data_IF_384859152796
#
_entry.id   IF_384859152796
#
_cell.length_a   1.000
_cell.length_b   1.000
_cell.length_c   1.000
_cell.angle_alpha   90.00
_cell.angle_beta   90.00
_cell.angle_gamma   90.00
#
_symmetry.space_group_name_H-M   'P 1'
#
loop_
_entity.id
_entity.type
_entity.pdbx_description
1 polymer ?
#
# COMPACT_ATOMS: atom_id res chain seq x y z
N UNK A 1 50.40 47.21 -8.24
CA UNK A 1 48.75 46.87 -8.07
C UNK A 1 48.74 46.29 -7.62
N UNK A 2 47.62 45.72 -6.83
CA UNK A 2 46.81 44.59 -6.42
C UNK A 2 45.96 43.42 -7.03
N UNK A 3 46.90 42.51 -6.91
CA UNK A 3 46.05 41.72 -7.72
C UNK A 3 45.18 41.28 -6.67
N UNK A 4 43.73 41.18 -6.86
CA UNK A 4 42.50 40.26 -5.85
C UNK A 4 42.67 38.85 -6.57
N UNK A 5 42.84 38.17 -5.49
CA UNK A 5 42.48 36.51 -5.70
C UNK A 5 41.47 36.15 -5.47
N UNK A 6 40.43 36.07 -6.22
CA UNK A 6 39.04 35.91 -6.36
C UNK A 6 38.99 34.57 -5.91
N UNK A 7 38.18 33.96 -4.67
CA UNK A 7 38.25 33.15 -4.51
C UNK A 7 37.15 32.65 -5.39
N UNK A 8 37.18 31.42 -6.39
CA UNK A 8 35.79 31.08 -7.21
C UNK A 8 35.51 30.39 -6.13
N UNK A 9 33.62 30.55 -5.80
CA UNK A 9 32.72 29.49 -4.82
C UNK A 9 31.98 28.62 -5.65
N UNK A 10 32.77 27.94 -5.93
CA UNK A 10 32.35 26.69 -7.18
C UNK A 10 30.79 25.75 -6.96
N UNK A 11 29.75 26.44 -7.54
CA UNK A 11 28.42 25.92 -7.36
C UNK A 11 28.73 24.58 -7.03
N UNK A 12 27.67 23.56 -6.59
CA UNK A 12 27.71 22.49 -6.75
C UNK A 12 27.22 22.02 -8.15
N UNK A 13 28.06 20.45 -8.41
CA UNK A 13 27.62 20.46 -10.36
C UNK A 13 26.06 19.37 -9.81
N UNK A 14 25.68 19.06 -10.56
CA UNK A 14 24.33 18.50 -10.68
C UNK A 14 24.87 17.12 -10.08
N UNK A 15 24.21 16.46 -9.19
CA UNK A 15 24.73 14.96 -8.87
C UNK A 15 25.64 14.89 -8.12
N UNK A 16 26.38 16.11 -7.52
CA UNK A 16 27.30 15.95 -6.50
C UNK A 16 26.53 16.37 -5.08
N UNK A 17 26.22 15.40 -4.27
CA UNK A 17 25.89 14.63 -3.09
C UNK A 17 26.45 15.39 -2.03
N UNK A 18 26.27 16.26 -1.45
CA UNK A 18 27.30 17.23 -0.36
C UNK A 18 27.22 15.93 1.06
N UNK A 19 28.50 15.81 1.00
CA UNK A 19 29.04 14.78 2.03
C UNK A 19 27.95 15.57 3.60
N UNK A 20 27.30 13.91 4.36
CA UNK A 20 26.80 14.37 5.78
C UNK A 20 27.29 13.85 6.33
N UNK A 21 27.33 14.72 7.67
CA UNK A 21 28.54 14.29 8.97
C UNK A 21 27.64 13.10 9.08
N UNK A 22 28.22 11.83 9.41
CA UNK A 22 27.67 10.55 10.27
C UNK A 22 27.49 10.83 11.89
N UNK A 23 26.46 12.03 11.83
CA UNK A 23 26.32 11.84 13.42
C UNK A 23 25.91 10.60 13.75
N UNK A 24 25.24 10.07 15.55
CA UNK A 24 25.14 8.46 16.08
C UNK A 24 22.79 8.69 15.34
N UNK A 25 23.12 9.85 15.24
CA UNK A 25 21.00 9.36 14.66
C UNK A 25 21.19 9.42 12.90
N UNK A 26 22.07 9.81 12.29
CA UNK A 26 22.34 9.88 11.16
C UNK A 26 23.08 8.24 10.52
N UNK A 27 23.57 7.26 11.80
CA UNK A 27 24.19 5.95 11.78
C UNK A 27 23.23 5.03 11.81
N UNK A 28 22.04 5.43 12.79
CA UNK A 28 21.22 4.35 12.96
C UNK A 28 20.09 4.83 11.59
N UNK A 29 20.11 5.60 11.34
CA UNK A 29 18.84 5.80 9.80
C UNK A 29 19.02 5.04 8.94
N UNK A 30 20.85 5.26 8.63
CA UNK A 30 21.13 3.93 7.60
C UNK A 30 21.47 3.11 8.29
N UNK A 31 21.55 2.35 9.00
CA UNK A 31 21.58 0.89 9.71
C UNK A 31 20.29 0.44 9.04
N UNK A 32 19.17 1.44 10.04
CA UNK A 32 17.70 0.72 10.20
C UNK A 32 17.20 0.99 8.47
N UNK A 33 17.98 1.65 7.44
CA UNK A 33 17.08 1.81 6.47
C UNK A 33 18.15 0.43 5.44
N UNK A 34 19.08 0.16 5.44
CA UNK A 34 19.96 -0.96 5.45
C UNK A 34 18.76 -2.23 5.31
N UNK A 35 19.25 -2.38 6.55
CA UNK A 35 18.24 -3.79 7.76
C UNK A 35 17.00 -3.54 7.06
N UNK A 36 16.19 -3.06 7.08
CA UNK A 36 14.79 -2.61 6.79
C UNK A 36 14.66 -3.33 4.60
N UNK A 37 15.53 -3.11 4.20
CA UNK A 37 15.98 -3.89 3.23
C UNK A 37 16.27 -5.32 2.96
N UNK A 38 16.88 -6.12 3.69
CA UNK A 38 17.54 -7.07 3.98
C UNK A 38 15.85 -8.27 5.12
N UNK A 39 15.38 -7.48 5.20
CA UNK A 39 14.19 -7.45 6.50
C UNK A 39 12.97 -8.38 5.92
N UNK A 40 12.72 -9.57 6.93
CA UNK A 40 12.11 -10.44 6.14
C UNK A 40 10.30 -9.41 5.40
N UNK A 41 10.08 -8.43 5.91
CA UNK A 41 8.93 -7.51 4.95
C UNK A 41 8.95 -7.44 3.71
N UNK A 42 10.82 -7.26 3.54
CA UNK A 42 10.53 -6.53 2.67
C UNK A 42 11.85 -7.73 0.99
N UNK A 43 12.80 -8.18 1.68
CA UNK A 43 13.68 -8.95 0.66
C UNK A 43 12.54 -9.85 0.05
N UNK A 44 12.01 -10.89 0.38
CA UNK A 44 10.96 -11.72 -0.12
C UNK A 44 10.08 -11.47 -1.28
N UNK A 45 9.89 -9.85 -0.99
CA UNK A 45 8.77 -9.40 -2.23
C UNK A 45 9.80 -8.26 -3.02
N UNK A 46 10.76 -7.79 -2.64
CA UNK A 46 11.80 -7.32 -4.03
C UNK A 46 12.34 -8.22 -5.21
N UNK A 47 11.98 -8.14 -6.12
CA UNK A 47 12.41 -8.62 -6.80
C UNK A 47 14.13 -7.95 -7.41
N UNK A 48 14.04 -6.83 -7.11
CA UNK A 48 15.29 -6.60 -7.37
C UNK A 48 16.71 -7.06 -6.74
N UNK A 49 16.35 -6.70 -5.57
CA UNK A 49 17.13 -7.32 -4.38
C UNK A 49 17.69 -8.43 -4.29
N UNK A 50 16.64 -9.44 -4.37
CA UNK A 50 16.77 -10.99 -4.36
C UNK A 50 17.53 -11.66 -6.04
N UNK A 51 16.84 -10.81 -7.19
CA UNK A 51 17.52 -11.12 -8.55
C UNK A 51 19.10 -10.67 -8.52
N UNK A 52 19.32 -9.82 -7.42
CA UNK A 52 20.83 -9.66 -7.11
C UNK A 52 21.89 -10.42 -6.02
N UNK A 53 21.23 -10.86 -5.52
CA UNK A 53 21.47 -11.99 -4.62
C UNK A 53 21.27 -13.10 -4.87
N UNK A 54 20.60 -13.79 -5.51
CA UNK A 54 20.30 -14.59 -6.00
C UNK A 54 21.27 -15.43 -7.55
N UNK A 55 22.28 -14.11 -8.04
CA UNK A 55 22.99 -14.12 -8.49
C UNK A 55 24.49 -14.02 -8.05
N UNK A 56 24.55 -13.47 -6.98
CA UNK A 56 26.07 -13.45 -6.49
C UNK A 56 26.06 -14.60 -4.91
N UNK A 57 25.18 -15.71 -4.78
CA UNK A 57 25.75 -16.15 -3.12
C UNK A 57 24.72 -15.72 -2.29
N UNK A 58 24.07 -14.74 -2.02
CA UNK A 58 23.10 -14.30 -1.54
C UNK A 58 23.66 -12.75 -1.11
N UNK A 59 24.96 -12.49 -1.71
CA UNK A 59 25.60 -11.03 -1.55
C UNK A 59 24.97 -9.96 -2.40
N UNK A 60 24.81 -8.51 -2.19
CA UNK A 60 24.24 -7.40 -2.76
C UNK A 60 25.36 -6.72 -2.42
N UNK A 61 26.35 -5.86 -3.65
CA UNK A 61 27.05 -4.90 -3.76
C UNK A 61 26.50 -3.50 -3.02
N UNK A 62 27.25 -3.09 -1.65
CA UNK A 62 26.45 -1.87 -1.37
C UNK A 62 27.22 -0.02 -2.06
N UNK A 63 27.69 -0.81 -3.26
CA UNK A 63 27.55 0.53 -4.28
C UNK A 63 26.39 0.59 -4.77
N UNK A 64 25.99 -0.70 -5.38
CA UNK A 64 24.22 -0.50 -5.72
C UNK A 64 23.10 -0.27 -4.37
N UNK A 65 23.16 -0.99 -3.35
CA UNK A 65 22.19 0.14 -2.21
C UNK A 65 22.60 1.27 -2.13
N UNK A 66 23.98 1.80 -2.11
CA UNK A 66 24.10 3.55 -2.16
C UNK A 66 23.16 4.13 -3.27
N UNK A 67 22.65 3.66 -4.04
CA UNK A 67 21.81 4.42 -5.43
C UNK A 67 20.73 4.09 -4.86
N UNK A 68 19.79 3.38 -3.79
CA UNK A 68 18.77 3.61 -3.85
C UNK A 68 17.94 4.92 -3.24
N UNK A 69 17.26 5.40 -3.92
CA UNK A 69 16.63 6.80 -3.30
C UNK A 69 16.31 7.29 -2.00
N UNK A 70 16.27 6.41 -0.39
CA UNK A 70 16.32 7.03 0.60
C UNK A 70 17.79 6.53 0.86
N UNK A 71 18.51 5.37 0.18
CA UNK A 71 20.26 6.07 0.69
C UNK A 71 21.18 6.83 0.20
N UNK A 72 20.95 7.88 -1.07
CA UNK A 72 21.41 8.65 -2.12
C UNK A 72 21.69 9.84 -0.67
N UNK A 73 21.30 10.06 -0.09
CA UNK A 73 21.59 11.17 1.07
C UNK A 73 22.47 10.69 2.17
N UNK A 74 22.88 9.35 2.72
CA UNK A 74 23.92 8.64 2.92
C UNK A 74 25.35 9.03 2.30
N UNK A 75 26.35 9.70 2.36
CA UNK A 75 27.05 9.69 1.47
C UNK A 75 28.10 10.18 2.65
N UNK A 76 29.83 10.01 3.09
CA UNK A 76 30.74 8.90 1.65
C UNK A 76 29.90 7.17 1.66
N UNK A 77 30.05 6.38 1.12
CA UNK A 77 29.84 5.48 0.94
C UNK A 77 30.72 4.65 2.11
N UNK A 78 32.10 5.07 2.34
CA UNK A 78 32.49 4.44 3.08
C UNK A 78 31.81 4.35 4.38
N UNK A 79 31.74 5.14 4.89
CA UNK A 79 30.99 5.28 6.33
C UNK A 79 29.69 4.51 6.27
N UNK A 80 28.68 4.31 5.27
CA UNK A 80 27.91 3.11 5.47
C UNK A 80 28.44 2.03 5.63
N UNK A 81 29.73 1.60 5.09
CA UNK A 81 30.12 0.35 5.02
C UNK A 81 30.83 0.12 6.59
N UNK A 82 31.36 1.28 7.20
CA UNK A 82 31.25 1.29 8.65
C UNK A 82 30.15 0.81 9.80
N UNK A 83 29.26 1.29 8.94
CA UNK A 83 27.82 1.79 9.95
C UNK A 83 27.22 -0.02 9.96
N UNK A 84 27.48 -0.62 8.81
CA UNK A 84 26.53 -1.60 8.26
C UNK A 84 27.82 -2.89 9.08
N UNK A 85 29.04 -3.10 9.44
CA UNK A 85 29.54 -3.69 9.93
C UNK A 85 29.07 -4.18 11.76
N UNK A 86 28.29 -3.46 12.53
CA UNK A 86 27.46 -2.91 13.32
C UNK A 86 26.09 -3.64 13.32
N UNK A 87 25.76 -4.44 12.24
CA UNK A 87 24.60 -4.48 12.42
C UNK A 87 24.11 -6.41 12.86
N UNK A 88 23.42 -6.70 13.36
CA UNK A 88 23.54 -7.65 14.33
C UNK A 88 22.85 -8.93 13.23
N UNK A 89 22.11 -8.49 12.35
CA UNK A 89 21.28 -9.06 11.17
C UNK A 89 22.00 -8.93 10.01
N UNK A 90 23.49 -8.36 9.62
CA UNK A 90 23.81 -8.03 8.48
C UNK A 90 25.48 -8.61 8.41
N UNK A 91 26.37 -8.78 7.22
CA UNK A 91 26.97 -9.24 7.17
C UNK A 91 27.80 -8.76 5.77
N UNK A 92 29.02 -7.75 5.99
CA UNK A 92 29.89 -6.88 5.24
C UNK A 92 30.91 -8.07 4.83
N UNK A 93 31.30 -7.93 3.62
CA UNK A 93 32.38 -8.77 3.10
C UNK A 93 33.56 -8.50 3.49
N UNK A 94 34.59 -8.99 3.60
CA UNK A 94 35.66 -8.27 4.14
C UNK A 94 36.82 -7.50 3.37
N UNK A 95 36.23 -6.89 1.77
CA UNK A 95 37.01 -6.32 1.24
C UNK A 95 35.71 -4.53 1.87
N UNK A 96 34.53 -5.28 2.25
CA UNK A 96 33.62 -3.88 2.36
C UNK A 96 32.40 -3.72 0.92
N UNK A 97 32.46 -4.29 0.11
CA UNK A 97 31.92 -3.88 -1.48
C UNK A 97 30.74 -4.42 -1.43
N UNK A 98 30.33 -5.40 0.02
CA UNK A 98 29.27 -6.59 -0.71
C UNK A 98 28.59 -6.68 0.83
N UNK A 99 26.88 -6.86 0.73
CA UNK A 99 26.57 -7.17 1.89
C UNK A 99 25.60 -8.56 1.94
N UNK A 100 25.36 -9.20 2.58
CA UNK A 100 23.82 -9.85 3.08
C UNK A 100 23.73 -10.46 4.49
N UNK A 101 22.58 -11.22 4.44
CA UNK A 101 22.31 -11.41 5.33
C UNK A 101 23.11 -12.38 6.24
N UNK A 102 23.18 -12.42 7.54
CA UNK A 102 24.00 -13.36 8.22
C UNK A 102 22.97 -14.81 8.27
N UNK A 103 22.15 -14.69 8.71
CA UNK A 103 20.82 -15.65 9.14
C UNK A 103 20.10 -15.93 7.35
N UNK A 104 19.72 -16.76 6.54
CA UNK A 104 19.57 -16.84 5.52
C UNK A 104 18.28 -17.01 5.73
N UNK A 105 16.69 -16.51 4.89
CA UNK A 105 15.19 -16.21 5.33
C UNK A 105 14.78 -17.38 4.88
N UNK A 106 13.89 -17.85 5.31
CA UNK A 106 12.78 -19.61 4.31
C UNK A 106 12.10 -18.03 3.50
N UNK A 107 12.04 -18.53 1.90
CA UNK A 107 11.20 -18.09 0.62
C UNK A 107 10.11 -18.80 0.63
N UNK A 108 9.82 -19.99 1.15
CA UNK A 108 8.91 -20.75 0.51
C UNK A 108 7.40 -20.80 1.46
N UNK A 109 7.48 -20.07 2.67
CA UNK A 109 6.37 -20.08 3.39
C UNK A 109 5.42 -19.55 2.92
N UNK A 110 4.21 -19.68 3.40
CA UNK A 110 2.63 -19.19 3.21
C UNK A 110 2.45 -17.47 3.16
N UNK A 111 3.82 -17.23 3.82
CA UNK A 111 2.91 -16.03 4.67
C UNK A 111 2.84 -14.38 3.87
N UNK A 112 2.60 -14.77 2.83
CA UNK A 112 1.60 -14.08 1.99
C UNK A 112 0.04 -14.29 2.07
N UNK A 113 -0.14 -15.51 3.21
CA UNK A 113 -1.91 -14.81 3.49
C UNK A 113 -1.94 -14.58 4.36
N UNK A 114 -0.88 -14.52 5.67
CA UNK A 114 -0.65 -14.18 6.96
C UNK A 114 -0.76 -12.83 7.10
N UNK A 115 0.30 -12.09 6.27
CA UNK A 115 0.98 -10.51 5.70
C UNK A 115 -0.45 -10.16 5.70
N UNK A 116 -1.15 -10.72 4.54
CA UNK A 116 -3.06 -10.08 4.21
C UNK A 116 -3.72 -9.72 5.41
N UNK A 117 -3.86 -10.84 6.44
CA UNK A 117 -4.56 -10.46 7.87
C UNK A 117 -3.43 -9.22 8.48
N UNK A 118 -2.69 -8.79 8.69
CA UNK A 118 -1.51 -8.21 9.31
C UNK A 118 -1.57 -6.60 8.85
N UNK A 119 -2.23 -6.65 7.76
CA UNK A 119 -2.55 -5.67 6.23
C UNK A 119 -3.43 -4.47 6.71
N UNK A 120 -3.42 -3.56 6.96
CA UNK A 120 -4.22 -2.48 6.70
C UNK A 120 -4.40 -1.15 5.18
N UNK A 121 -5.03 -1.04 4.41
CA UNK A 121 -5.55 -0.68 3.93
C UNK A 121 -6.03 1.13 3.81
N UNK A 122 -5.48 2.44 4.36
CA UNK A 122 -5.84 3.31 4.60
C UNK A 122 -5.79 4.79 3.23
N UNK A 123 -7.18 5.19 3.34
CA UNK A 123 -7.12 6.01 2.25
C UNK A 123 -7.25 6.86 2.69
N UNK A 124 -7.72 8.25 1.22
CA UNK A 124 -7.76 9.09 1.23
C UNK A 124 -6.80 10.51 1.85
N UNK A 125 -5.44 10.39 2.16
CA UNK A 125 -4.54 10.89 1.92
C UNK A 125 -4.16 11.86 0.72
N UNK A 126 -3.58 12.93 1.11
CA UNK A 126 -3.21 14.04 -0.08
C UNK A 126 -2.07 13.53 -1.21
N UNK A 127 -2.67 13.86 -2.15
CA UNK A 127 -1.88 13.26 -3.39
C UNK A 127 -1.65 14.76 -4.59
N UNK A 128 -2.11 15.66 -4.50
CA UNK A 128 -1.87 17.11 -4.37
C UNK A 128 0.10 17.18 -4.75
N UNK A 129 0.10 18.33 -5.74
CA UNK A 129 1.98 18.26 -6.24
C UNK A 129 2.91 18.64 -5.34
N UNK A 130 2.66 17.66 -4.39
CA UNK A 130 4.35 17.50 -3.02
C UNK A 130 5.58 16.86 -4.67
N UNK A 131 6.32 17.47 -4.54
CA UNK A 131 7.67 17.35 -5.46
C UNK A 131 8.59 16.62 -4.88
N UNK A 132 8.71 15.96 -3.89
CA UNK A 132 9.74 15.04 -2.51
C UNK A 132 8.49 13.71 -2.44
N UNK A 133 8.79 13.14 -3.42
CA UNK A 133 7.87 11.17 -3.07
C UNK A 133 8.83 10.85 -2.22
N UNK A 134 10.26 11.14 -1.36
CA UNK A 134 10.79 10.28 0.02
C UNK A 134 10.43 11.33 1.07
N UNK A 135 10.14 12.65 0.97
CA UNK A 135 10.09 13.56 2.40
C UNK A 135 8.45 12.29 2.87
N UNK A 136 7.02 12.68 1.98
CA UNK A 136 5.83 12.13 2.41
C UNK A 136 6.03 10.28 2.76
N UNK A 137 7.22 9.90 2.41
CA UNK A 137 7.33 8.50 2.48
C UNK A 137 7.37 8.35 4.48
N UNK A 138 8.68 9.53 4.52
CA UNK A 138 8.96 9.51 6.03
C UNK A 138 8.04 10.23 6.66
N UNK A 139 7.16 11.09 6.16
CA UNK A 139 6.02 11.64 7.40
C UNK A 139 4.88 10.83 7.63
N UNK A 140 4.81 9.83 6.56
CA UNK A 140 3.68 8.94 6.64
C UNK A 140 4.39 7.58 7.25
N UNK A 141 5.51 6.97 7.39
CA UNK A 141 5.98 6.39 8.17
C UNK A 141 5.86 7.09 9.63
N UNK A 142 6.64 7.98 9.84
CA UNK A 142 6.15 9.02 11.43
C UNK A 142 4.69 8.71 11.89
N UNK A 143 4.14 9.21 11.16
CA UNK A 143 2.57 9.14 11.15
C UNK A 143 2.42 7.81 12.02
N UNK A 144 2.49 6.89 11.52
CA UNK A 144 1.88 5.13 11.54
C UNK A 144 2.42 4.92 13.10
N UNK A 145 4.13 4.91 12.87
CA UNK A 145 4.84 4.48 14.01
C UNK A 145 4.35 5.01 15.15
N UNK A 146 4.09 6.41 15.40
CA UNK A 146 2.76 6.89 16.54
C UNK A 146 1.74 6.10 16.71
N UNK A 147 1.19 5.23 15.92
CA UNK A 147 -0.05 4.89 16.16
C UNK A 147 -0.13 3.25 16.59
N UNK A 148 0.78 2.54 16.49
CA UNK A 148 1.49 1.22 16.40
C UNK A 148 2.82 0.62 16.31
N UNK A 149 3.20 -0.43 16.33
CA UNK A 149 4.55 -1.35 16.17
C UNK A 149 4.03 -1.65 14.57
N UNK A 150 5.05 -0.64 13.20
CA UNK A 150 4.68 -1.00 11.85
C UNK A 150 5.84 -1.65 11.38
N UNK A 151 5.57 -2.65 10.54
CA UNK A 151 6.69 -3.64 9.61
C UNK A 151 6.96 -2.85 8.07
N UNK A 152 5.97 -2.39 7.84
CA UNK A 152 6.00 -2.13 6.41
C UNK A 152 5.16 -0.92 6.32
N UNK A 153 5.55 0.01 5.48
CA UNK A 153 4.32 1.31 4.78
C UNK A 153 4.22 1.33 3.15
N UNK A 154 3.52 1.36 2.80
CA UNK A 154 3.83 1.79 0.94
C UNK A 154 3.09 2.39 0.62
N UNK A 155 3.54 3.69 0.01
CA UNK A 155 2.43 3.92 -0.65
C UNK A 155 2.16 3.86 -2.11
N UNK A 156 0.89 3.14 -2.24
CA UNK A 156 0.51 2.66 -3.63
C UNK A 156 0.42 3.81 -4.61
N UNK A 157 0.84 3.04 -5.56
CA UNK A 157 1.02 4.10 -6.95
C UNK A 157 -0.05 3.76 -7.90
N UNK A 158 -0.12 4.66 -9.20
CA UNK A 158 -1.18 5.05 -10.16
C UNK A 158 -0.39 4.24 -11.40
N UNK A 159 -0.98 4.31 -12.44
CA UNK A 159 -0.27 3.94 -13.92
C UNK A 159 0.69 4.80 -14.54
N UNK A 160 0.49 6.49 -13.89
CA UNK A 160 1.94 7.33 -13.91
C UNK A 160 2.85 7.25 -13.16
N UNK A 161 2.88 6.34 -12.25
CA UNK A 161 3.84 6.35 -10.85
C UNK A 161 4.00 7.29 -9.82
N UNK A 162 2.64 7.85 -10.19
CA UNK A 162 2.30 8.89 -8.79
C UNK A 162 1.37 8.04 -7.86
N UNK A 163 1.91 8.84 -7.02
CA UNK A 163 0.69 8.51 -5.56
C UNK A 163 -1.04 8.81 -5.97
N UNK A 164 -1.48 7.80 -5.00
CA UNK A 164 -2.80 7.74 -5.79
C UNK A 164 -3.70 7.90 -4.17
N UNK A 165 -3.21 8.73 -2.95
CA UNK A 165 -3.89 8.53 -1.76
C UNK A 165 -4.31 7.63 -0.86
N UNK A 166 -3.81 6.08 -1.52
CA UNK A 166 -3.65 4.66 -0.69
C UNK A 166 -2.47 4.66 -0.22
N UNK A 167 -2.02 4.75 1.47
CA UNK A 167 -1.20 3.61 1.54
C UNK A 167 -1.86 2.25 2.32
N UNK A 168 -0.91 1.33 1.84
CA UNK A 168 -0.93 -0.02 2.34
C UNK A 168 0.02 -0.25 3.92
N UNK A 169 -0.59 -0.64 5.23
CA UNK A 169 0.31 -0.38 6.47
C UNK A 169 0.56 -2.07 6.71
N UNK A 170 1.41 -2.34 6.81
CA UNK A 170 1.57 -3.97 7.45
C UNK A 170 2.06 -3.64 8.82
N UNK A 171 1.02 -4.29 10.33
CA UNK A 171 2.02 -3.97 11.38
C UNK A 171 2.71 -5.11 11.44
N UNK A 172 3.35 -4.95 13.17
CA UNK A 172 3.82 -6.33 13.43
C UNK A 172 3.09 -7.68 13.44
N UNK A 173 2.37 -7.45 14.26
CA UNK A 173 1.62 -8.47 14.45
C UNK A 173 -0.32 -8.42 13.70
N UNK A 174 -1.38 -9.95 13.97
CA UNK A 174 -2.44 -9.42 13.47
C UNK A 174 -3.13 -8.71 14.63
N UNK A 175 -2.51 -8.93 15.06
CA UNK A 175 -3.63 -8.35 16.79
C UNK A 175 -3.52 -6.32 16.79
N UNK A 176 -2.20 -5.54 16.40
CA UNK A 176 -2.60 -4.37 16.14
C UNK A 176 -3.17 -3.84 14.98
N UNK A 177 -2.90 -5.00 13.67
CA UNK A 177 -3.57 -4.75 12.53
C UNK A 177 -5.51 -5.00 13.35
N UNK A 178 -5.91 -5.32 14.01
CA UNK A 178 -7.12 -5.50 14.28
C UNK A 178 -7.14 -4.13 15.30
N UNK A 179 -6.83 -4.17 16.19
CA UNK A 179 -7.17 -2.84 17.01
C UNK A 179 -7.05 -1.72 16.43
N UNK A 180 -6.17 -1.54 15.59
CA UNK A 180 -5.99 -0.16 14.53
C UNK A 180 -8.00 -0.21 14.11
N UNK A 181 -8.03 -1.23 13.18
CA UNK A 181 -9.05 -1.37 12.63
C UNK A 181 -10.51 -1.33 13.48
N UNK A 182 -10.22 -1.38 14.89
CA UNK A 182 -11.55 -1.40 15.90
C UNK A 182 -11.31 0.07 16.46
N UNK A 183 -10.42 0.64 16.27
CA UNK A 183 -10.28 2.19 16.41
C UNK A 183 -10.53 3.38 15.44
N UNK A 184 -10.13 2.87 13.87
CA UNK A 184 -10.19 3.59 13.50
C UNK A 184 -10.96 3.39 11.78
N UNK A 185 -11.33 2.18 12.27
CA UNK A 185 -12.46 2.03 10.69
C UNK A 185 -13.99 2.35 10.57
N UNK A 186 -14.57 1.91 9.87
CA UNK A 186 -15.49 2.49 9.15
C UNK A 186 -16.74 2.65 10.17
N UNK A 187 -17.20 3.76 10.57
CA UNK A 187 -18.15 4.34 11.50
C UNK A 187 -17.98 4.36 12.92
N UNK A 188 -15.97 3.80 13.26
CA UNK A 188 -15.53 4.51 14.79
C UNK A 188 -14.90 5.70 14.46
N UNK A 189 -13.70 6.16 14.93
CA UNK A 189 -13.05 7.05 15.25
C UNK A 189 -12.43 7.78 14.28
N UNK A 190 -12.61 9.49 14.06
CA UNK A 190 -12.02 10.25 12.80
C UNK A 190 -10.04 10.03 12.87
N UNK A 191 -9.97 8.80 12.09
CA UNK A 191 -8.47 8.77 11.73
C UNK A 191 -8.22 10.29 10.33
N UNK A 192 -6.58 11.26 11.07
CA UNK A 192 -6.95 12.07 9.78
C UNK A 192 -5.36 12.27 10.07
N UNK A 193 -5.09 13.30 9.09
CA UNK A 193 -3.46 13.59 8.82
C UNK A 193 -3.41 14.84 7.94
N UNK A 194 -2.33 15.50 8.18
CA UNK A 194 -2.63 16.88 7.34
C UNK A 194 -4.26 17.49 7.90
N UNK A 195 -4.60 17.71 8.19
CA UNK A 195 -6.34 18.09 8.75
C UNK A 195 -7.52 17.62 7.59
N UNK A 196 -6.99 16.74 6.59
CA UNK A 196 -7.52 15.63 5.77
C UNK A 196 -8.09 14.56 6.78
N UNK A 197 -9.22 13.87 6.63
CA UNK A 197 -9.97 12.68 6.93
C UNK A 197 -9.73 11.88 6.55
N UNK A 198 -8.67 10.54 7.07
CA UNK A 198 -8.44 9.44 6.32
C UNK A 198 -9.75 7.87 6.52
N UNK A 199 -9.74 7.50 5.31
CA UNK A 199 -10.98 5.94 5.68
C UNK A 199 -10.15 5.12 5.88
N UNK A 200 -10.23 4.00 7.20
CA UNK A 200 -9.54 2.95 6.81
C UNK A 200 -10.43 1.71 6.71
N UNK A 201 -9.53 0.83 6.13
CA UNK A 201 -9.98 -0.70 5.91
C UNK A 201 -9.69 -1.72 5.38
N UNK A 202 -9.81 -3.35 6.11
CA UNK A 202 -8.72 -4.28 6.28
C UNK A 202 -8.24 -4.23 4.77
N UNK A 203 -7.05 -5.10 4.44
CA UNK A 203 -6.34 -5.54 3.57
C UNK A 203 -7.26 -6.03 2.62
N UNK A 204 -8.31 -7.06 2.78
CA UNK A 204 -9.52 -7.92 2.30
C UNK A 204 -10.61 -7.04 1.72
N UNK A 205 -11.32 -6.18 2.94
CA UNK A 205 -12.05 -5.42 1.99
C UNK A 205 -11.81 -4.11 1.14
N UNK A 206 -10.31 -4.23 0.95
CA UNK A 206 -9.95 -3.10 -0.06
C UNK A 206 -9.74 -3.72 -1.13
N UNK A 207 -9.19 -4.69 -1.15
CA UNK A 207 -9.04 -5.77 -2.49
C UNK A 207 -10.43 -5.92 -3.38
N UNK A 208 -11.54 -6.15 -2.16
CA UNK A 208 -12.72 -6.47 -3.05
C UNK A 208 -13.80 -5.41 -3.06
N UNK A 209 -13.50 -4.07 -2.98
CA UNK A 209 -13.66 -2.54 -3.34
C UNK A 209 -12.88 -2.39 -4.50
N UNK A 210 -11.61 -3.05 -4.59
CA UNK A 210 -11.22 -2.43 -6.35
C UNK A 210 -11.53 -3.68 -6.95
N UNK A 211 -11.92 -5.17 -6.85
CA UNK A 211 -12.48 -5.59 -7.50
C UNK A 211 -13.79 -5.74 -8.13
N UNK A 212 -14.58 -5.35 -7.57
CA UNK A 212 -15.74 -4.58 -7.51
C UNK A 212 -15.98 -3.34 -8.36
N UNK A 213 -15.49 -2.55 -8.20
CA UNK A 213 -15.37 -1.67 -8.92
C UNK A 213 -14.33 -1.63 -10.56
N UNK A 214 -13.49 -2.54 -10.43
CA UNK A 214 -12.64 -2.77 -11.92
C UNK A 214 -13.90 -3.87 -12.83
N UNK A 215 -15.09 -4.54 -12.51
CA UNK A 215 -15.69 -5.56 -12.94
C UNK A 215 -16.87 -4.60 -13.51
N UNK A 216 -17.29 -3.91 -12.93
CA UNK A 216 -18.20 -2.41 -13.18
C UNK A 216 -17.44 -1.89 -14.07
N UNK A 217 -15.97 -1.55 -14.89
CA UNK A 217 -15.64 -1.23 -16.01
C UNK A 217 -15.40 -1.93 -16.98
N UNK A 218 -15.56 -2.97 -16.62
CA UNK A 218 -15.29 -4.69 -17.92
C UNK A 218 -16.56 -5.24 -18.42
N UNK A 219 -17.45 -5.06 -17.53
CA UNK A 219 -18.71 -4.70 -18.51
C UNK A 219 -18.67 -3.94 -19.23
N UNK A 220 -18.88 -4.83 -21.36
CA UNK A 220 -19.25 -4.16 -22.21
C UNK A 220 -20.66 -2.91 -22.29
N UNK A 221 -20.73 -2.19 -21.65
CA UNK A 221 -21.97 -1.17 -21.44
C UNK A 221 -21.82 0.53 -21.30
N UNK A 222 -21.24 1.30 -22.57
CA UNK A 222 -21.93 2.07 -23.36
C UNK A 222 -21.47 3.10 -22.10
N UNK A 223 -20.72 3.36 -21.42
CA UNK A 223 -20.55 4.51 -19.91
C UNK A 223 -19.28 4.43 -19.70
N UNK A 224 -18.77 5.83 -20.13
CA UNK A 224 -17.09 6.15 -19.85
C UNK A 224 -17.20 7.04 -18.28
N UNK A 225 -17.78 6.13 -17.18
CA UNK A 225 -17.61 6.31 -16.17
C UNK A 225 -16.46 6.79 -15.17
N UNK A 226 -16.64 7.84 -14.42
CA UNK A 226 -15.34 8.90 -14.30
C UNK A 226 -13.86 8.48 -13.46
N UNK A 227 -13.06 8.42 -13.45
CA UNK A 227 -11.74 8.22 -12.53
C UNK A 227 -11.94 8.21 -11.09
N UNK A 228 -11.53 7.14 -10.59
CA UNK A 228 -11.59 6.94 -9.03
C UNK A 228 -11.50 7.79 -8.08
N UNK A 229 -10.35 8.65 -8.61
CA UNK A 229 -10.54 10.32 -7.28
C UNK A 229 -11.51 11.38 -7.70
N UNK A 230 -12.41 11.27 -8.29
CA UNK A 230 -13.78 12.57 -8.50
C UNK A 230 -14.93 12.33 -7.64
N UNK A 231 -14.50 12.98 -6.87
CA UNK A 231 -15.77 13.85 -5.95
C UNK A 231 -16.98 13.04 -6.10
N UNK A 232 -17.68 13.04 -4.36
CA UNK A 232 -18.46 12.41 -3.72
C UNK A 232 -19.54 12.75 -4.26
N UNK A 233 -20.82 12.54 -5.01
CA UNK A 233 -22.26 12.87 -5.73
C UNK A 233 -22.94 11.92 -5.54
N UNK A 234 -23.38 10.32 -6.08
CA UNK A 234 -24.06 9.30 -6.16
C UNK A 234 -23.73 8.45 -5.21
N UNK A 235 -23.91 8.62 -3.85
CA UNK A 235 -24.24 7.50 -2.87
C UNK A 235 -25.72 7.40 -2.68
N UNK A 236 -26.21 6.04 -2.61
CA UNK A 236 -27.40 5.51 -2.50
C UNK A 236 -28.15 6.16 -0.98
N UNK A 237 -28.86 7.68 -0.53
CA UNK A 237 -29.34 7.81 0.78
C UNK A 237 -30.09 6.55 1.07
N UNK A 238 -29.70 6.13 2.58
CA UNK A 238 -30.16 4.68 3.58
C UNK A 238 -31.84 5.31 3.91
N UNK A 239 -32.77 4.69 2.70
CA UNK A 239 -33.90 5.42 3.63
C UNK A 239 -34.24 4.74 4.91
N UNK A 240 -34.34 5.92 5.97
CA UNK A 240 -35.02 5.34 7.46
C UNK A 240 -36.64 5.01 7.07
N UNK A 241 -37.15 4.00 7.69
CA UNK A 241 -38.07 3.43 7.53
C UNK A 241 -39.33 4.06 8.63
N UNK A 242 -40.38 4.45 8.18
CA UNK A 242 -41.00 5.29 9.14
C UNK A 242 -41.45 6.72 9.18
N UNK A 243 -42.93 6.92 8.21
CA UNK A 243 -43.66 7.12 8.59
C UNK A 243 -45.16 6.88 7.55
N UNK A 244 -46.32 6.81 8.23
CA UNK A 244 -47.10 6.63 6.90
C UNK A 244 -48.59 8.09 7.07
N UNK A 245 -48.75 8.81 5.24
CA UNK A 245 -50.15 9.40 5.52
C UNK A 245 -50.79 9.24 4.35
N UNK A 246 -51.81 9.44 4.06
CA UNK A 246 -52.95 8.78 2.82
C UNK A 246 -52.95 10.40 2.16
N UNK A 247 -53.57 10.24 0.67
CA UNK A 247 -54.53 10.15 0.34
C UNK A 247 -54.27 10.41 -1.31
N UNK A 248 -55.72 9.81 -1.68
CA UNK A 248 -56.20 10.00 -3.24
C UNK A 248 -55.72 10.68 -4.18
N UNK A 249 -55.96 10.39 -5.20
CA UNK A 249 -55.83 10.52 -6.74
C UNK A 249 -56.81 9.47 -8.35
N UNK A 250 -58.06 9.90 -8.20
CA UNK A 250 -58.07 9.26 -9.77
C UNK A 250 -58.05 9.88 -10.55
N UNK A 251 -58.14 9.94 -11.90
CA UNK A 251 -58.64 8.47 -13.11
C UNK A 251 -57.44 8.75 -14.39
N UNK A 252 -57.98 7.87 -15.51
CA UNK A 252 -59.47 7.13 -16.00
C UNK A 252 -58.59 6.08 -16.60
N UNK A 253 -59.34 5.00 -17.64
CA UNK A 253 -59.26 4.41 -19.06
C UNK A 253 -59.11 3.01 -19.07
N UNK A 254 -59.82 2.41 -19.88
CA UNK A 254 -59.99 0.62 -19.66
C UNK A 254 -59.62 0.61 -21.40
N UNK A 255 -58.91 -0.83 -21.64
CA UNK A 255 -59.74 -1.61 -22.81
C UNK A 255 -59.34 -3.02 -22.46
N UNK A 256 -59.81 -3.95 -22.44
CA UNK A 256 -59.62 -5.38 -22.35
C UNK A 256 -58.31 -6.53 -23.51
N UNK A 257 -57.72 -7.36 -23.94
CA UNK A 257 -58.48 -8.27 -23.05
C UNK A 257 -57.58 -9.29 -23.24
N UNK A 258 -57.77 -10.80 -22.93
CA UNK A 258 -57.06 -11.97 -23.22
C UNK A 258 -55.95 -12.11 -23.17
N UNK A 259 -55.51 -13.93 -23.07
CA UNK A 259 -56.18 -14.85 -22.44
C UNK A 259 -55.59 -16.03 -21.65
N UNK A 260 -55.81 -16.84 -20.80
CA UNK A 260 -54.77 -18.38 -19.96
C UNK A 260 -55.93 -18.38 -19.26
N UNK A 261 -56.38 -19.72 -19.22
CA UNK A 261 -57.45 -20.23 -18.16
C UNK A 261 -57.33 -21.86 -17.82
N UNK A 262 -57.31 -22.93 -16.64
CA UNK A 262 -57.71 -23.78 -16.18
C UNK A 262 -56.85 -24.79 -16.73
N UNK A 263 -56.53 -26.02 -16.01
CA UNK A 263 -56.49 -27.25 -15.53
C UNK A 263 -54.62 -27.80 -14.85
N UNK A 264 -54.51 -28.31 -14.04
CA UNK A 264 -55.45 -29.00 -13.00
C UNK A 264 -55.51 -30.47 -13.37
N UNK A 265 -54.98 -31.39 -11.65
CA UNK A 265 -55.11 -33.02 -11.93
C UNK A 265 -53.91 -33.09 -12.78
N UNK A 266 -52.58 -34.20 -12.49
CA UNK A 266 -52.75 -35.02 -10.92
C UNK A 266 -53.05 -36.60 -11.18
N UNK A 267 -51.61 -37.42 -11.65
CA UNK A 267 -50.97 -38.76 -11.65
C UNK A 267 -49.70 -38.76 -11.22
N UNK A 268 -49.04 -39.41 -10.45
CA UNK A 268 -49.32 -40.39 -9.52
C UNK A 268 -49.00 -41.74 -10.54
N UNK A 269 -47.00 -42.36 -9.67
CA UNK A 269 -47.11 -43.18 -9.57
C UNK A 269 -46.78 -44.25 -11.02
N UNK A 270 -45.54 -43.90 -10.92
CA UNK A 270 -44.59 -46.11 -11.43
C UNK A 270 -43.80 -46.44 -11.47
N UNK A 271 -43.15 -47.37 -11.20
CA UNK A 271 -42.19 -48.01 -10.87
C UNK A 271 -40.88 -47.44 -11.49
N UNK A 272 -40.33 -47.91 -10.97
CA UNK A 272 -39.18 -48.68 -10.74
C UNK A 272 -38.62 -49.79 -11.51
N UNK A 273 -37.42 -50.59 -11.11
CA UNK A 273 -36.37 -51.36 -12.81
C UNK A 273 -35.73 -50.19 -13.85
N UNK A 274 -34.97 -50.79 -13.94
CA UNK A 274 -33.86 -51.73 -13.90
C UNK A 274 -32.21 -51.25 -13.45
N UNK A 275 -32.01 -52.79 -13.07
CA UNK A 275 -30.59 -52.32 -12.50
C UNK A 275 -29.76 -53.75 -14.01
N UNK A 276 -28.54 -52.63 -14.70
CA UNK A 276 -27.29 -53.40 -15.19
C UNK A 276 -26.71 -52.22 -15.64
#
# INVERSE_FOLDING_TARGET
MSGASATEESAPRRGSFVPVEFTPEIEKQCLKQVEFYFSEFNFPYDKFLRATADKNEGWVPISTVATFNRMKKFRPVEKVVEVLRNSEILEVSEDGENVKRRVPLDLQSDARRERGKRTVAVMNFDYEDKQEKTELQEEIEKFFNGLGPVSQVRLKKDHRKNFNGTVIVEFAQEKDANEFIETYGPGKETLSFQGRKLDAVTKKQYDQQREATRSKNFSGSGQRSRSFTGHRKNMPKFKKSGEKDDAKGASEGAVEAADEASNEAATKEASESAVE
#
